data_IF_505326739971
#
_entry.id   IF_505326739971
#
_cell.length_a   1.000
_cell.length_b   1.000
_cell.length_c   1.000
_cell.angle_alpha   90.00
_cell.angle_beta   90.00
_cell.angle_gamma   90.00
#
_symmetry.space_group_name_H-M   'P 1'
#
loop_
_entity.id
_entity.type
_entity.pdbx_description
1 polymer ?
#
# COMPACT_ATOMS: atom_id res chain seq x y z
N UNK A 1 6.45 16.26 -4.51
CA UNK A 1 6.08 14.77 -4.36
C UNK A 1 4.64 14.91 -3.93
N UNK A 2 3.47 14.90 -3.82
CA UNK A 2 2.27 15.32 -3.07
C UNK A 2 1.47 13.65 -3.16
N UNK A 3 1.20 13.43 -2.10
CA UNK A 3 0.18 11.80 -2.37
C UNK A 3 0.57 10.97 -3.20
N UNK A 4 1.09 10.82 -4.03
CA UNK A 4 1.51 9.66 -5.35
C UNK A 4 3.13 9.52 -5.28
N UNK A 5 2.97 8.06 -5.75
CA UNK A 5 4.42 7.53 -6.28
C UNK A 5 4.35 6.98 -7.47
N UNK A 6 5.67 6.51 -8.55
CA UNK A 6 5.46 5.81 -8.84
C UNK A 6 5.54 4.12 -8.74
N UNK A 7 5.44 4.19 -7.83
CA UNK A 7 5.45 2.75 -6.91
C UNK A 7 4.31 2.35 -6.57
N UNK A 8 3.54 3.39 -6.92
CA UNK A 8 1.54 3.28 -6.38
C UNK A 8 1.15 2.25 -7.74
N UNK A 9 0.24 1.14 -7.29
CA UNK A 9 -0.26 -0.08 -8.22
C UNK A 9 -1.09 1.18 -9.31
N UNK A 10 -1.25 2.21 -9.62
CA UNK A 10 -2.19 2.80 -10.60
C UNK A 10 -1.24 3.57 -11.11
N UNK A 11 0.25 3.73 -10.90
CA UNK A 11 0.95 4.63 -11.92
C UNK A 11 1.51 3.63 -13.09
N UNK A 12 1.62 2.99 -13.32
CA UNK A 12 1.74 2.01 -14.35
C UNK A 12 1.23 1.19 -15.00
N UNK A 13 0.55 1.54 -16.30
CA UNK A 13 -0.26 1.30 -16.89
C UNK A 13 -0.04 0.16 -18.03
N UNK A 14 -0.30 -1.04 -17.37
CA UNK A 14 1.00 -2.58 -17.80
C UNK A 14 0.37 -3.17 -18.68
N UNK A 15 -0.89 -2.61 -19.08
CA UNK A 15 -2.31 -3.93 -19.95
C UNK A 15 -2.59 -2.63 -20.68
N UNK A 16 -1.95 -1.67 -20.92
CA UNK A 16 -2.10 -0.70 -22.17
C UNK A 16 -2.77 -1.31 -23.69
N UNK A 17 -1.69 -2.07 -24.22
CA UNK A 17 -1.74 -2.65 -25.38
C UNK A 17 -3.32 -3.59 -25.62
N UNK A 18 -3.44 -3.86 -24.13
CA UNK A 18 -5.17 -5.08 -24.39
C UNK A 18 -5.95 -3.89 -24.16
N UNK A 19 -6.27 -2.87 -24.03
CA UNK A 19 -7.50 -2.15 -24.07
C UNK A 19 -7.01 -1.15 -24.74
N UNK A 20 -6.29 -1.07 -25.82
CA UNK A 20 -5.68 -0.12 -27.18
C UNK A 20 -6.24 -1.13 -28.39
N UNK A 21 -6.10 -2.44 -27.74
CA UNK A 21 -7.07 -3.21 -28.47
C UNK A 21 -8.49 -3.08 -28.77
N UNK A 22 -9.11 -3.33 -27.31
CA UNK A 22 -10.16 -3.39 -26.99
C UNK A 22 -11.17 -1.85 -27.75
N UNK A 23 -10.06 -0.99 -27.54
CA UNK A 23 -10.60 0.20 -27.84
C UNK A 23 -11.23 0.39 -29.80
N UNK A 24 -9.42 -0.07 -30.47
CA UNK A 24 -9.79 -0.86 -31.90
C UNK A 24 -10.87 -1.54 -31.93
N UNK A 25 -11.03 -2.58 -31.20
CA UNK A 25 -12.24 -3.39 -31.45
C UNK A 25 -13.77 -2.75 -31.82
N UNK A 26 -13.82 -2.23 -30.65
CA UNK A 26 -15.20 -0.93 -30.66
C UNK A 26 -15.25 -0.28 -31.17
N UNK A 27 -14.16 0.81 -32.18
CA UNK A 27 -14.47 1.57 -33.11
C UNK A 27 -14.02 0.91 -34.36
N UNK A 28 -13.93 -0.52 -34.41
CA UNK A 28 -14.03 -1.07 -36.18
C UNK A 28 -12.36 -0.56 -36.71
N UNK A 29 -11.89 -0.85 -35.79
CA UNK A 29 -10.52 -0.58 -36.59
C UNK A 29 -9.39 -1.80 -36.47
N UNK A 30 -8.64 -2.15 -37.26
CA UNK A 30 -7.91 -3.76 -37.35
C UNK A 30 -7.28 -3.50 -36.31
N UNK A 31 -7.02 -4.79 -35.64
CA UNK A 31 -6.23 -5.25 -33.96
C UNK A 31 -4.85 -6.44 -34.85
N UNK A 32 -4.76 -6.44 -35.67
CA UNK A 32 -3.65 -7.72 -36.22
C UNK A 32 -1.99 -6.85 -36.28
N UNK A 33 -1.89 -5.66 -37.05
CA UNK A 33 -1.10 -5.17 -37.24
C UNK A 33 -1.30 -3.53 -36.24
N UNK A 34 -0.17 -3.33 -35.67
CA UNK A 34 0.28 -1.99 -34.86
C UNK A 34 0.35 -0.82 -35.80
N UNK A 35 1.14 -0.83 -36.74
CA UNK A 35 0.65 0.40 -37.35
C UNK A 35 -0.61 0.94 -38.50
N UNK A 36 -1.17 0.31 -38.59
CA UNK A 36 -2.65 0.14 -39.22
C UNK A 36 -3.59 0.13 -38.00
N UNK A 37 -3.65 -0.11 -37.08
CA UNK A 37 -3.97 -0.37 -35.99
C UNK A 37 -4.08 1.56 -35.71
N UNK A 38 -3.11 1.80 -35.61
CA UNK A 38 -2.80 3.32 -34.95
C UNK A 38 -3.30 4.40 -35.78
N UNK A 39 -3.15 4.13 -37.31
CA UNK A 39 -3.78 4.96 -38.46
C UNK A 39 -5.01 4.89 -38.22
N UNK A 40 -5.51 4.07 -38.20
CA UNK A 40 -7.24 3.76 -38.24
C UNK A 40 -7.84 4.97 -36.74
N UNK A 41 -7.36 4.33 -35.40
CA UNK A 41 -7.70 5.37 -34.08
C UNK A 41 -7.25 7.19 -34.61
N UNK A 42 -6.07 7.15 -35.74
CA UNK A 42 -5.91 8.62 -35.66
C UNK A 42 -7.22 9.42 -36.69
N UNK A 43 -8.13 8.63 -37.47
CA UNK A 43 -8.99 9.18 -37.65
C UNK A 43 -10.42 8.93 -37.38
N UNK A 44 -10.11 8.48 -35.84
CA UNK A 44 -11.32 8.40 -35.20
C UNK A 44 -11.35 9.90 -34.46
N UNK A 45 -12.77 9.95 -34.25
CA UNK A 45 -13.28 11.46 -33.14
C UNK A 45 -12.89 11.11 -32.05
N UNK A 46 -11.85 11.85 -31.26
CA UNK A 46 -11.53 11.58 -29.57
C UNK A 46 -12.81 11.39 -29.07
N UNK A 47 -13.79 11.78 -29.01
CA UNK A 47 -15.23 11.74 -28.44
C UNK A 47 -15.11 9.99 -28.30
N UNK A 48 -15.67 9.54 -29.45
CA UNK A 48 -15.32 8.17 -30.17
C UNK A 48 -14.70 6.94 -29.46
N UNK A 49 -13.15 7.54 -29.13
CA UNK A 49 -12.50 6.72 -28.55
C UNK A 49 -12.61 7.21 -26.91
N UNK A 50 -13.09 8.05 -26.28
CA UNK A 50 -12.84 8.18 -25.00
C UNK A 50 -14.26 7.76 -24.28
N UNK A 51 -15.61 7.43 -25.42
CA UNK A 51 -17.10 6.76 -25.36
C UNK A 51 -16.74 5.45 -25.66
N UNK A 52 -15.65 4.94 -25.25
CA UNK A 52 -15.78 2.92 -25.16
C UNK A 52 -15.49 2.86 -23.99
N UNK A 53 -16.56 2.05 -24.02
CA UNK A 53 -16.02 1.51 -22.11
C UNK A 53 -14.88 0.25 -21.99
N UNK A 54 -14.10 0.30 -21.12
CA UNK A 54 -13.78 -0.43 -20.65
C UNK A 54 -13.78 -0.57 -19.33
N UNK A 55 -12.72 -2.39 -19.09
CA UNK A 55 -13.12 -3.21 -17.91
C UNK A 55 -11.90 -2.95 -17.47
N UNK A 56 -11.37 -2.00 -16.77
CA UNK A 56 -10.28 -2.15 -16.03
C UNK A 56 -10.37 -2.52 -14.74
N UNK A 57 -9.42 -3.69 -14.35
CA UNK A 57 -9.45 -3.78 -12.90
C UNK A 57 -9.36 -3.08 -11.75
N UNK A 58 -9.78 -2.47 -10.60
CA UNK A 58 -9.97 -2.07 -9.92
C UNK A 58 -8.65 -1.91 -9.27
N UNK A 59 -8.56 -0.35 -9.16
CA UNK A 59 -6.96 0.09 -8.50
C UNK A 59 -5.89 0.52 -9.38
N UNK A 60 -6.24 -0.17 -10.71
CA UNK A 60 -5.18 -0.59 -11.54
C UNK A 60 -5.28 0.86 -12.96
N UNK A 61 -4.82 0.83 -13.97
CA UNK A 61 -5.02 1.75 -14.64
C UNK A 61 -4.75 1.23 -15.92
N UNK A 62 -5.89 1.65 -16.97
CA UNK A 62 -5.80 1.39 -18.53
C UNK A 62 -5.25 2.11 -19.26
N UNK A 63 -4.63 2.94 -19.20
CA UNK A 63 -4.01 4.27 -19.76
C UNK A 63 -2.88 5.32 -18.96
N UNK A 64 -1.74 5.42 -18.72
CA UNK A 64 -0.58 5.99 -18.41
C UNK A 64 0.80 5.63 -18.66
N UNK A 65 1.40 6.01 -17.65
CA UNK A 65 3.33 5.65 -18.44
C UNK A 65 2.57 4.40 -18.14
N UNK A 66 4.03 4.01 -19.19
CA UNK A 66 4.27 2.66 -19.28
C UNK A 66 6.05 2.39 -19.51
N UNK A 67 6.00 0.81 -19.02
CA UNK A 67 7.85 0.96 -19.23
C UNK A 67 7.95 0.72 -20.71
N UNK A 68 8.67 1.50 -21.91
CA UNK A 68 9.05 1.50 -22.69
C UNK A 68 10.37 1.13 -22.91
N UNK A 69 11.15 1.39 -22.03
CA UNK A 69 12.76 1.39 -22.65
C UNK A 69 13.23 2.39 -22.76
N UNK A 70 12.84 3.75 -22.71
CA UNK A 70 13.25 4.79 -23.44
C UNK A 70 13.21 5.55 -22.10
N UNK A 71 11.79 6.56 -22.59
CA UNK A 71 11.27 7.38 -20.90
C UNK A 71 11.13 6.71 -19.82
N UNK A 72 10.66 5.60 -19.46
CA UNK A 72 10.25 4.67 -18.55
C UNK A 72 11.50 3.60 -18.82
N UNK A 73 12.46 3.34 -18.50
CA UNK A 73 13.60 2.38 -18.87
C UNK A 73 13.32 1.11 -18.11
N UNK A 74 12.83 0.89 -16.96
CA UNK A 74 12.47 -0.27 -16.44
C UNK A 74 11.43 -0.36 -15.40
N UNK A 75 11.42 -0.99 -14.83
CA UNK A 75 10.60 -1.14 -13.58
C UNK A 75 10.84 -0.14 -12.47
N UNK A 76 9.91 0.62 -11.91
CA UNK A 76 10.48 1.64 -11.32
C UNK A 76 10.96 1.71 -9.66
N UNK A 77 10.72 0.23 -9.18
CA UNK A 77 10.87 -0.38 -8.10
C UNK A 77 12.71 -0.26 -8.42
N UNK A 78 13.22 -1.10 -9.44
CA UNK A 78 14.61 -1.64 -10.01
C UNK A 78 15.32 -0.25 -10.41
N UNK A 79 14.46 0.80 -10.82
CA UNK A 79 15.10 2.03 -11.44
C UNK A 79 15.56 2.81 -10.06
N UNK A 80 15.22 2.54 -9.21
CA UNK A 80 14.88 3.71 -7.91
C UNK A 80 16.25 2.99 -6.87
N UNK A 81 16.05 1.61 -6.70
CA UNK A 81 16.85 0.66 -6.11
C UNK A 81 18.65 0.53 -7.02
N UNK A 82 18.46 0.58 -8.27
CA UNK A 82 19.72 -0.09 -8.61
C UNK A 82 20.17 1.36 -9.35
N UNK A 83 19.59 1.55 -10.37
CA UNK A 83 19.94 3.17 -10.96
C UNK A 83 19.76 4.10 -10.35
N UNK A 84 20.44 4.13 -8.99
CA UNK A 84 20.38 5.60 -8.20
C UNK A 84 20.74 7.22 -8.94
N UNK A 85 21.21 6.95 -10.44
CA UNK A 85 22.07 8.22 -10.79
C UNK A 85 21.32 8.76 -11.26
N UNK A 86 20.21 8.27 -11.86
CA UNK A 86 18.75 9.41 -12.43
C UNK A 86 17.67 9.98 -10.63
N UNK A 87 17.73 9.38 -9.55
CA UNK A 87 16.71 9.84 -8.47
C UNK A 87 17.97 10.43 -7.69
N UNK A 88 18.89 10.42 -7.75
CA UNK A 88 20.19 11.26 -6.88
C UNK A 88 20.28 12.59 -7.39
N UNK A 89 19.93 12.93 -8.87
CA UNK A 89 20.48 14.36 -9.53
C UNK A 89 19.41 15.19 -8.20
N UNK A 90 18.08 14.99 -7.80
CA UNK A 90 16.95 16.03 -7.31
C UNK A 90 17.43 15.30 -5.49
N UNK A 91 17.24 16.73 -5.31
CA UNK A 91 16.42 16.77 -3.66
C UNK A 91 15.31 16.53 -3.60
N UNK A 92 14.69 15.80 -2.75
CA UNK A 92 13.09 15.22 -2.94
C UNK A 92 12.66 15.96 -1.70
N UNK A 93 11.67 16.70 -1.49
CA UNK A 93 9.85 17.00 -0.52
C UNK A 93 9.07 16.01 -0.94
N UNK A 94 8.95 14.98 0.00
CA UNK A 94 7.40 13.96 -0.55
C UNK A 94 6.27 14.20 0.84
N UNK A 95 5.57 13.72 0.28
CA UNK A 95 4.01 13.72 1.86
C UNK A 95 3.09 13.71 1.04
N UNK A 96 2.06 12.85 2.25
CA UNK A 96 1.21 12.79 2.21
C UNK A 96 -0.14 13.59 2.59
N UNK A 97 -1.59 13.00 2.87
CA UNK A 97 -2.54 13.47 3.72
C UNK A 97 -2.67 12.29 4.95
N UNK A 98 -3.45 12.58 5.26
CA UNK A 98 -3.89 11.60 6.81
C UNK A 98 -4.70 10.75 5.99
N UNK A 99 -5.17 10.49 5.37
CA UNK A 99 -6.07 9.44 4.96
C UNK A 99 -6.27 10.16 3.27
N UNK A 100 -6.02 8.78 2.09
CA UNK A 100 -5.68 8.74 0.82
C UNK A 100 -6.94 8.22 -0.05
N UNK A 101 -7.54 7.37 0.85
CA UNK A 101 -8.36 6.27 0.43
C UNK A 101 -10.14 7.03 0.21
N UNK A 102 -10.34 8.31 1.37
CA UNK A 102 -11.72 8.79 1.45
C UNK A 102 -12.78 8.64 -0.05
N UNK A 103 -12.18 9.23 -0.92
CA UNK A 103 -13.18 8.89 -2.01
C UNK A 103 -13.85 7.71 -2.42
N UNK A 104 -13.17 6.35 -1.76
CA UNK A 104 -13.40 5.00 -2.03
C UNK A 104 -15.17 4.65 -1.79
N UNK A 105 -15.20 5.80 -0.32
CA UNK A 105 -16.59 5.42 0.03
C UNK A 105 -17.93 6.64 -0.09
N UNK A 106 -19.15 5.84 0.21
CA UNK A 106 -20.73 7.07 -0.52
C UNK A 106 -20.18 8.08 0.68
N UNK A 107 -21.28 8.70 0.99
CA UNK A 107 -21.58 9.84 1.74
C UNK A 107 -22.59 9.56 2.67
N UNK A 108 -22.91 8.26 2.89
CA UNK A 108 -23.97 7.25 3.34
C UNK A 108 -22.70 6.45 4.37
N UNK A 109 -21.83 6.09 4.12
CA UNK A 109 -21.29 4.90 4.88
C UNK A 109 -20.52 5.28 5.30
N UNK A 110 -19.98 7.05 4.87
CA UNK A 110 -19.05 7.47 6.08
C UNK A 110 -20.23 8.15 7.17
N UNK A 111 -21.11 7.88 6.85
CA UNK A 111 -22.09 8.44 8.40
C UNK A 111 -22.61 7.00 8.98
N UNK A 112 -23.15 6.07 8.76
CA UNK A 112 -23.26 4.70 8.96
C UNK A 112 -21.97 3.79 9.27
N UNK A 113 -20.98 3.75 8.90
CA UNK A 113 -20.33 2.70 8.90
C UNK A 113 -20.24 2.01 7.76
N UNK A 114 -19.26 0.92 7.93
CA UNK A 114 -19.37 -0.65 6.91
C UNK A 114 -19.84 -1.78 7.86
N UNK A 115 -20.50 -2.55 6.90
CA UNK A 115 -20.13 -3.76 7.94
C UNK A 115 -18.66 -4.93 7.30
N UNK A 116 -18.66 -6.02 8.26
CA UNK A 116 -17.55 -7.23 7.74
C UNK A 116 -17.54 -7.62 6.58
N UNK A 117 -18.68 -7.63 5.57
CA UNK A 117 -19.01 -7.99 4.24
C UNK A 117 -18.39 -7.22 3.21
N UNK A 118 -18.78 -6.09 3.52
CA UNK A 118 -18.24 -4.41 2.59
C UNK A 118 -16.89 -4.56 2.62
N UNK A 119 -16.42 -4.50 4.05
CA UNK A 119 -14.86 -4.47 4.42
C UNK A 119 -14.35 -6.00 2.89
N UNK A 120 -14.45 -7.18 3.49
CA UNK A 120 -14.06 -8.38 2.59
C UNK A 120 -14.33 -8.14 1.62
N UNK A 121 -15.10 -7.81 0.57
CA UNK A 121 -15.40 -7.53 -0.60
C UNK A 121 -14.41 -6.49 -0.99
N UNK A 122 -14.16 -5.15 -0.28
CA UNK A 122 -12.73 -4.50 -0.87
C UNK A 122 -11.82 -4.93 -0.39
N UNK A 123 -11.05 -5.50 0.81
CA UNK A 123 -9.99 -6.00 0.76
C UNK A 123 -9.66 -7.26 0.09
N UNK A 124 -10.81 -7.89 -0.63
CA UNK A 124 -10.33 -8.87 -1.71
C UNK A 124 -9.70 -9.05 -3.08
N UNK A 125 -10.41 -7.56 -3.29
CA UNK A 125 -10.53 -6.96 -4.77
C UNK A 125 -8.81 -6.83 -4.51
N UNK A 126 -8.84 -5.44 -3.55
CA UNK A 126 -7.28 -4.90 -3.16
C UNK A 126 -6.53 -5.74 -3.73
N UNK A 127 -6.52 -7.33 -2.75
CA UNK A 127 -5.70 -8.32 -2.94
C UNK A 127 -5.56 -8.75 -4.16
N UNK A 128 -6.85 -9.33 -5.06
CA UNK A 128 -6.45 -10.01 -6.08
C UNK A 128 -6.35 -9.13 -7.19
N UNK A 129 -6.37 -7.92 -7.34
CA UNK A 129 -6.35 -6.60 -8.40
C UNK A 129 -3.99 -6.63 -7.85
N UNK A 130 -3.60 -6.47 -6.75
CA UNK A 130 -2.10 -6.00 -6.94
C UNK A 130 -1.38 -7.00 -6.27
N UNK A 131 -1.81 -8.35 -5.88
CA UNK A 131 -0.77 -9.39 -5.82
C UNK A 131 -1.24 -10.69 -6.49
N UNK A 132 -0.31 -11.65 -6.94
CA UNK A 132 -0.24 -12.58 -7.73
C UNK A 132 0.31 -13.97 -7.09
N UNK A 133 0.53 -13.72 -5.61
CA UNK A 133 1.08 -15.52 -5.11
C UNK A 133 0.13 -15.29 -3.54
N UNK A 134 0.14 -16.10 -3.17
CA UNK A 134 -0.38 -16.25 -1.74
C UNK A 134 -1.60 -15.75 -1.44
N UNK A 135 -2.70 -14.97 -2.10
CA UNK A 135 -3.80 -13.76 -2.23
C UNK A 135 -5.01 -14.66 -0.38
N UNK A 136 -4.88 -15.70 -0.53
CA UNK A 136 -5.53 -16.15 0.98
C UNK A 136 -4.96 -15.53 1.73
N UNK A 137 -3.70 -15.98 2.43
CA UNK A 137 -2.83 -15.68 3.53
C UNK A 137 -2.38 -14.18 3.37
N UNK A 138 -2.63 -13.54 2.13
CA UNK A 138 -2.09 -12.10 2.64
C UNK A 138 -3.96 -11.26 3.35
N UNK A 139 -4.69 -11.71 1.98
CA UNK A 139 -6.00 -10.93 2.56
C UNK A 139 -6.05 -11.23 4.21
N UNK A 140 -6.23 -12.56 4.72
CA UNK A 140 -6.14 -12.78 6.25
C UNK A 140 -5.35 -12.16 7.03
N UNK A 141 -4.05 -11.62 6.79
CA UNK A 141 -3.00 -11.18 7.17
C UNK A 141 -3.63 -9.30 7.31
N UNK A 142 -4.13 -9.02 6.25
CA UNK A 142 -4.16 -7.40 5.85
C UNK A 142 -5.83 -7.13 6.97
N UNK A 143 -6.87 -8.40 6.80
CA UNK A 143 -7.59 -8.31 7.88
C UNK A 143 -7.45 -8.16 9.58
N UNK A 144 -6.71 -9.08 9.12
CA UNK A 144 -5.94 -9.29 11.17
C UNK A 144 -5.10 -8.02 11.64
N UNK A 145 -4.48 -7.31 10.88
CA UNK A 145 -3.87 -6.26 10.97
C UNK A 145 -4.38 -4.62 11.11
N UNK A 146 -5.20 -4.64 10.31
CA UNK A 146 -6.52 -3.64 10.55
C UNK A 146 -7.80 -3.92 11.77
N UNK A 147 -7.61 -4.62 12.01
CA UNK A 147 -9.18 -5.28 13.13
C UNK A 147 -8.34 -4.74 14.39
N UNK A 148 -9.43 -4.20 15.02
CA UNK A 148 -8.64 -3.62 16.46
C UNK A 148 -9.59 -4.83 17.55
N UNK A 149 -8.53 -5.74 17.50
CA UNK A 149 -8.47 -7.23 18.58
C UNK A 149 -8.95 -6.54 20.07
N UNK A 150 -8.74 -5.36 20.25
CA UNK A 150 -9.45 -4.71 21.66
C UNK A 150 -10.80 -5.06 21.71
N UNK A 151 -11.20 -4.69 21.08
CA UNK A 151 -12.90 -4.50 21.09
C UNK A 151 -13.57 -5.96 20.66
N UNK A 152 -14.56 -6.60 21.26
CA UNK A 152 -15.04 -8.04 20.48
C UNK A 152 -15.57 -7.33 19.80
N UNK A 153 -16.91 -6.69 19.72
CA UNK A 153 -17.82 -6.21 18.87
C UNK A 153 -16.89 -4.28 18.36
N UNK A 154 -17.23 -4.51 16.70
CA UNK A 154 -16.17 -3.58 15.98
C UNK A 154 -17.77 -2.72 15.26
N UNK A 155 -17.76 -1.74 15.89
CA UNK A 155 -18.60 -0.68 15.45
C UNK A 155 -18.61 -0.26 13.85
N UNK A 156 -19.47 -0.39 12.90
CA UNK A 156 -19.25 -0.50 11.54
C UNK A 156 -18.59 0.91 11.13
N UNK A 157 -18.46 2.26 12.29
CA UNK A 157 -17.61 3.25 11.76
C UNK A 157 -15.93 2.85 11.93
N UNK A 158 -15.75 2.04 12.70
CA UNK A 158 -14.28 1.73 13.30
C UNK A 158 -13.59 0.55 12.14
N UNK A 159 -15.01 -0.18 11.61
CA UNK A 159 -14.46 -1.24 10.28
C UNK A 159 -14.17 -0.02 9.34
N UNK A 160 -15.24 0.70 8.60
CA UNK A 160 -15.08 1.52 7.51
C UNK A 160 -13.43 2.51 7.59
N UNK A 161 -13.46 2.80 9.37
CA UNK A 161 -12.07 3.72 8.88
C UNK A 161 -10.54 2.87 8.96
N UNK A 162 -10.66 1.63 9.62
CA UNK A 162 -9.50 0.54 9.66
C UNK A 162 -9.38 0.42 7.97
N UNK A 163 -10.44 -0.22 7.67
CA UNK A 163 -10.51 -0.41 5.88
C UNK A 163 -9.70 0.56 5.15
N UNK A 164 -10.63 2.06 5.75
CA UNK A 164 -10.06 3.08 4.72
C UNK A 164 -8.47 3.34 4.60
N UNK A 165 -8.16 2.77 6.21
CA UNK A 165 -6.76 3.01 6.29
C UNK A 165 -5.61 2.24 5.39
N UNK A 166 -6.54 0.78 5.82
CA UNK A 166 -5.91 -0.33 4.80
C UNK A 166 -5.77 -0.12 3.22
N UNK A 167 -7.00 0.42 2.79
CA UNK A 167 -6.75 1.28 1.43
C UNK A 167 -5.69 2.30 1.46
N UNK A 168 -5.44 3.27 2.12
CA UNK A 168 -4.95 4.53 2.17
C UNK A 168 -3.02 3.97 2.20
N UNK A 169 -2.76 3.25 2.76
CA UNK A 169 -1.59 2.57 3.20
C UNK A 169 -1.09 1.72 1.88
N UNK A 170 -1.81 0.85 1.00
CA UNK A 170 -1.58 0.22 0.79
C UNK A 170 -1.36 1.12 -1.16
N UNK A 171 -2.45 2.03 -1.07
CA UNK A 171 -2.27 2.48 -2.24
C UNK A 171 -1.47 3.59 -3.08
N UNK A 172 -0.95 4.38 -1.64
CA UNK A 172 -0.62 5.34 -1.44
C UNK A 172 0.46 5.28 -0.53
N UNK A 173 0.27 5.66 0.97
CA UNK A 173 1.34 5.51 1.50
C UNK A 173 2.70 4.49 1.68
N UNK A 174 2.67 3.51 1.49
CA UNK A 174 3.16 2.83 1.36
C UNK A 174 4.12 2.87 0.31
N UNK A 175 3.42 3.02 -0.81
CA UNK A 175 4.48 2.90 -2.11
C UNK A 175 5.51 4.39 -1.51
N UNK A 176 4.79 5.80 -1.39
CA UNK A 176 5.61 6.98 -0.93
C UNK A 176 6.43 7.22 -0.39
N UNK A 177 6.62 5.95 0.96
CA UNK A 177 7.31 5.92 2.08
C UNK A 177 8.29 4.91 1.47
N UNK A 178 8.11 4.32 0.59
CA UNK A 178 9.19 3.27 -0.37
C UNK A 178 9.93 4.23 -1.00
N UNK A 179 9.52 5.06 -1.78
CA UNK A 179 10.02 5.95 -2.78
C UNK A 179 11.41 7.09 -2.04
N UNK A 180 10.42 7.23 -0.86
CA UNK A 180 11.50 8.13 0.51
C UNK A 180 12.25 7.18 0.69
N UNK A 181 12.57 5.96 1.33
CA UNK A 181 13.29 4.92 1.26
C UNK A 181 14.57 4.77 0.91
N UNK A 182 14.07 4.91 -0.70
CA UNK A 182 15.69 4.49 -1.85
C UNK A 182 15.63 5.94 -2.04
N UNK A 183 15.75 7.02 -1.77
CA UNK A 183 15.49 8.13 -2.39
C UNK A 183 16.84 8.49 -1.23
N UNK A 184 16.42 8.74 0.02
CA UNK A 184 17.18 8.91 1.47
C UNK A 184 18.63 8.09 1.05
N UNK A 185 18.91 6.75 0.81
CA UNK A 185 19.77 6.04 0.98
C UNK A 185 20.85 6.11 -0.47
N UNK A 186 20.45 7.04 -1.22
CA UNK A 186 21.67 7.43 -2.40
C UNK A 186 22.51 8.14 -1.56
N UNK A 187 23.66 8.10 -2.61
CA UNK A 187 25.23 8.11 -1.79
C UNK A 187 25.95 9.22 -3.24
N UNK A 188 25.59 8.67 -4.27
CA UNK A 188 26.10 9.00 -5.47
C UNK A 188 25.35 9.58 -6.31
N UNK A 189 25.15 10.50 -7.47
CA UNK A 189 26.48 11.51 -7.23
C UNK A 189 26.89 12.67 -6.40
N UNK A 190 26.15 12.74 -5.58
CA UNK A 190 26.20 13.61 -4.25
C UNK A 190 24.93 12.85 -3.50
N UNK A 191 24.88 13.18 -2.24
CA UNK A 191 24.29 12.79 -1.09
C UNK A 191 22.96 13.82 -1.58
N UNK A 192 21.57 13.36 -1.91
CA UNK A 192 20.75 14.19 -2.24
C UNK A 192 19.69 14.18 -0.86
N UNK A 193 19.26 15.73 -0.41
CA UNK A 193 18.34 16.27 0.63
C UNK A 193 16.76 15.33 0.37
N UNK A 194 16.25 14.95 1.39
CA UNK A 194 15.12 14.41 1.52
C UNK A 194 14.22 14.96 2.99
N UNK A 195 13.05 14.95 2.30
CA UNK A 195 12.21 15.68 3.10
C UNK A 195 10.47 15.07 3.27
N UNK A 196 10.33 15.08 4.23
CA UNK A 196 8.67 14.54 4.93
C UNK A 196 8.21 15.41 5.22
N UNK A 197 6.80 15.28 4.86
CA UNK A 197 5.53 15.97 5.33
C UNK A 197 4.83 14.92 5.63
N UNK A 198 4.12 15.45 6.34
CA UNK A 198 2.01 14.26 6.39
C UNK A 198 1.17 15.75 7.09
N UNK A 199 0.38 15.92 6.06
CA UNK A 199 -0.62 16.87 6.30
C UNK A 199 -2.08 16.14 7.11
N UNK A 200 -1.94 17.16 8.34
CA UNK A 200 -3.47 16.91 9.52
C UNK A 200 -4.09 17.89 10.04
N UNK A 201 -3.85 18.94 9.02
CA UNK A 201 -4.91 20.25 8.84
C UNK A 201 -5.95 19.93 8.68
N UNK A 202 -7.08 20.66 8.80
CA UNK A 202 -8.79 20.30 8.74
C UNK A 202 -8.78 21.28 8.41
N UNK A 203 -9.85 21.78 7.15
CA UNK A 203 -9.83 23.18 6.51
C UNK A 203 -11.75 23.15 7.49
N UNK A 204 -11.81 24.37 8.25
CA UNK A 204 -13.29 24.45 9.20
C UNK A 204 -14.45 24.52 8.35
N UNK A 205 -14.43 25.15 7.31
CA UNK A 205 -15.52 24.82 6.32
C UNK A 205 -15.27 23.77 5.50
N UNK A 206 -14.88 22.61 5.59
CA UNK A 206 -14.83 21.86 4.84
C UNK A 206 -16.31 21.05 4.05
N UNK A 207 -16.51 20.79 2.86
CA UNK A 207 -17.48 19.88 2.55
C UNK A 207 -17.16 18.19 2.52
N UNK A 208 -16.21 17.65 3.48
CA UNK A 208 -16.21 16.53 3.49
C UNK A 208 -16.28 16.09 5.36
N UNK A 209 -16.47 15.20 5.84
CA UNK A 209 -16.65 14.48 7.32
C UNK A 209 -15.38 14.51 7.81
N UNK A 210 -15.01 15.48 8.63
CA UNK A 210 -14.16 15.59 9.34
C UNK A 210 -13.47 14.57 10.52
N UNK A 211 -14.01 13.56 10.48
CA UNK A 211 -13.55 12.45 11.27
C UNK A 211 -12.75 12.07 11.42
N UNK A 212 -12.30 11.34 9.96
CA UNK A 212 -11.17 10.94 10.36
C UNK A 212 -9.65 11.45 9.73
N UNK A 213 -10.30 12.83 9.96
CA UNK A 213 -9.10 14.20 9.94
C UNK A 213 -8.84 14.48 7.98
N UNK A 214 -7.55 14.47 7.50
CA UNK A 214 -7.31 15.27 6.30
C UNK A 214 -7.65 14.22 5.15
N UNK A 215 -8.34 14.70 3.93
CA UNK A 215 -8.41 13.33 3.14
C UNK A 215 -7.81 14.04 1.93
N UNK A 216 -7.71 13.11 0.76
CA UNK A 216 -6.27 13.22 -0.29
C UNK A 216 -6.45 14.44 -1.27
N UNK A 217 -5.81 15.64 -1.31
CA UNK A 217 -5.81 17.08 -2.18
C UNK A 217 -6.40 18.04 -1.12
N UNK A 218 -6.38 18.08 -0.04
CA UNK A 218 -6.63 19.19 1.17
C UNK A 218 -5.48 19.76 1.35
N UNK A 219 -4.31 19.35 1.26
CA UNK A 219 -2.89 20.29 1.31
C UNK A 219 -2.72 21.38 0.10
N UNK A 220 -3.55 21.05 -0.97
CA UNK A 220 -3.75 22.22 -2.00
C UNK A 220 -3.82 23.28 -2.07
N UNK A 221 -4.98 23.57 -0.68
CA UNK A 221 -5.30 25.26 -1.45
C UNK A 221 -4.65 25.91 -0.57
N UNK A 222 -3.77 25.44 0.48
CA UNK A 222 -2.85 25.75 1.65
C UNK A 222 -1.31 26.14 0.90
N UNK A 223 -0.87 25.29 -0.01
CA UNK A 223 -0.02 25.23 -1.13
C UNK A 223 0.24 26.20 -2.22
N UNK A 224 -1.00 26.45 -2.46
CA UNK A 224 -1.44 27.47 -3.86
C UNK A 224 -1.46 28.79 -3.01
N UNK A 225 -2.02 29.32 -1.75
CA UNK A 225 -2.30 30.67 -1.58
C UNK A 225 -3.42 30.90 -1.31
N UNK A 226 -5.16 29.43 -1.70
CA UNK A 226 -6.79 30.06 -1.32
C UNK A 226 -6.54 31.16 -0.22
N UNK A 227 -5.94 30.55 0.77
CA UNK A 227 -6.78 31.32 1.97
C UNK A 227 -5.97 32.63 2.24
N UNK A 228 -5.14 33.18 1.08
CA UNK A 228 -4.93 34.66 1.40
C UNK A 228 -5.47 35.38 0.31
N UNK A 229 -6.39 34.37 -0.81
CA UNK A 229 -7.22 35.80 -1.42
C UNK A 229 -8.61 35.46 -1.57
N UNK A 230 -9.55 36.14 -2.06
CA UNK A 230 -10.78 36.31 -1.99
C UNK A 230 -11.44 35.13 -2.62
N UNK A 231 -10.82 34.41 -3.74
CA UNK A 231 -11.24 33.26 -3.72
C UNK A 231 -10.01 32.53 -5.01
N UNK A 232 -10.26 31.56 -5.32
CA UNK A 232 -8.88 30.77 -6.40
C UNK A 232 -9.22 29.55 -6.60
N UNK A 233 -9.74 29.89 -8.42
CA UNK A 233 -10.41 28.27 -8.28
C UNK A 233 -11.55 27.73 -7.84
N UNK A 234 -11.44 26.17 -7.56
CA UNK A 234 -12.44 25.68 -7.09
C UNK A 234 -12.22 25.38 -6.12
N UNK A 235 -11.18 26.19 -5.17
CA UNK A 235 -11.17 25.96 -3.72
C UNK A 235 -12.07 26.37 -2.94
N UNK A 236 -12.47 26.17 -1.75
CA UNK A 236 -13.31 26.90 -0.95
C UNK A 236 -12.72 28.51 -0.50
N UNK A 237 -13.60 29.30 -0.06
CA UNK A 237 -13.76 30.67 -0.69
C UNK A 237 -13.32 30.88 1.22
N UNK A 238 -13.94 30.53 2.37
CA UNK A 238 -14.18 30.68 3.53
C UNK A 238 -12.86 29.86 4.48
N UNK A 239 -11.89 30.71 4.61
CA UNK A 239 -10.81 30.30 5.63
C UNK A 239 -10.69 30.96 6.66
N UNK A 240 -9.91 30.79 7.85
CA UNK A 240 -9.86 31.60 8.78
C UNK A 240 -8.38 32.18 9.06
N UNK A 241 -8.37 33.30 10.19
CA UNK A 241 -7.00 33.79 10.04
C UNK A 241 -5.94 32.97 10.34
N UNK A 242 -6.34 32.10 10.82
CA UNK A 242 -5.41 30.70 11.09
C UNK A 242 -4.84 29.87 10.01
N UNK A 243 -5.96 29.30 9.06
CA UNK A 243 -5.48 28.70 7.91
C UNK A 243 -4.73 29.73 7.21
N UNK A 244 -5.09 30.98 7.18
CA UNK A 244 -4.07 32.03 6.13
C UNK A 244 -2.85 32.15 6.39
N UNK A 245 -2.73 32.26 7.87
CA UNK A 245 -1.10 32.01 8.22
C UNK A 245 -0.55 30.78 8.17
N UNK A 246 -1.25 29.60 7.98
CA UNK A 246 -0.88 27.99 7.82
C UNK A 246 -0.19 28.06 6.36
N UNK A 247 -1.33 28.26 5.76
CA UNK A 247 -1.03 29.11 4.19
C UNK A 247 0.30 29.28 3.88
N UNK A 248 0.47 30.77 4.19
CA UNK A 248 2.16 31.52 4.37
C UNK A 248 2.93 30.78 4.65
N UNK A 249 3.19 29.61 5.45
CA UNK A 249 4.06 28.99 6.43
C UNK A 249 4.40 27.82 5.76
N UNK A 250 3.24 27.40 4.86
CA UNK A 250 3.35 25.92 4.03
C UNK A 250 4.13 26.57 2.63
N UNK A 251 3.94 27.45 1.76
CA UNK A 251 4.11 28.45 0.89
C UNK A 251 5.99 28.95 1.40
N UNK A 252 5.89 29.02 2.45
CA UNK A 252 7.43 29.37 2.67
C UNK A 252 8.39 28.18 2.50
N UNK A 253 7.68 26.64 3.20
CA UNK A 253 8.71 25.90 3.25
C UNK A 253 8.52 25.52 1.50
N UNK A 254 7.76 25.88 0.55
CA UNK A 254 7.52 24.80 -0.37
C UNK A 254 8.62 25.77 -1.72
N UNK A 255 8.56 26.99 -1.34
CA UNK A 255 8.88 27.98 -2.01
C UNK A 255 10.48 28.46 -1.70
N UNK A 256 11.13 27.96 -0.76
CA UNK A 256 12.55 27.81 0.02
C UNK A 256 13.14 26.05 -0.19
N UNK A 257 12.18 25.13 -0.15
CA UNK A 257 12.96 23.77 -1.07
C UNK A 257 13.27 24.21 -2.87
N UNK A 258 12.29 25.19 -3.30
CA UNK A 258 12.10 24.65 -4.76
C UNK A 258 13.55 25.93 -5.18
N UNK A 259 14.08 27.02 -3.64
CA UNK A 259 15.01 28.23 -4.12
C UNK A 259 16.35 27.64 -4.46
N UNK A 260 16.22 26.87 -2.97
CA UNK A 260 17.51 26.12 -2.25
C UNK A 260 17.96 24.88 -2.39
N UNK A 261 16.84 24.10 -2.49
CA UNK A 261 16.73 22.33 -1.50
C UNK A 261 16.47 21.98 -0.66
N UNK A 262 16.48 23.32 0.55
CA UNK A 262 16.07 23.20 1.99
C UNK A 262 14.51 23.83 1.97
N UNK A 263 13.79 23.02 2.89
CA UNK A 263 12.48 23.71 3.25
C UNK A 263 13.00 24.94 4.30
N UNK A 264 13.73 24.68 5.00
CA UNK A 264 14.31 25.78 6.71
C UNK A 264 15.12 26.92 6.07
N UNK A 265 16.02 26.66 4.69
CA UNK A 265 16.65 28.45 4.48
C UNK A 265 16.22 29.56 4.70
N UNK A 266 16.09 30.53 5.08
CA UNK A 266 15.66 31.60 5.30
C UNK A 266 15.54 32.76 3.44
N UNK A 267 15.01 33.28 3.44
CA UNK A 267 15.21 34.45 2.58
C UNK A 267 16.21 34.91 2.78
N UNK A 268 17.35 35.05 2.02
CA UNK A 268 18.42 36.52 2.01
C UNK A 268 17.07 37.22 1.63
N UNK A 269 17.53 38.60 2.41
CA UNK A 269 16.87 39.54 3.10
C UNK A 269 16.65 40.93 1.74
N UNK A 270 15.16 40.32 1.35
CA UNK A 270 14.51 41.79 0.50
C UNK A 270 13.97 42.69 1.15
N UNK A 271 14.31 43.76 1.59
CA UNK A 271 14.06 44.82 2.58
C UNK A 271 12.56 45.31 1.90
N UNK A 272 11.54 45.59 2.52
CA UNK A 272 9.98 46.18 2.28
C UNK A 272 9.00 45.10 2.63
N UNK A 273 8.09 45.15 3.23
CA UNK A 273 6.63 44.79 3.45
C UNK A 273 6.19 43.29 4.37
N UNK A 274 5.80 43.81 5.28
CA UNK A 274 4.63 43.77 6.30
C UNK A 274 4.34 42.16 7.18
N UNK A 275 5.26 40.90 7.40
CA UNK A 275 4.87 39.97 7.84
C UNK A 275 6.21 39.41 8.60
N UNK A 276 6.91 40.03 9.48
CA UNK A 276 7.68 40.17 10.75
C UNK A 276 6.89 38.49 11.74
N UNK A 277 5.76 38.50 11.42
CA UNK A 277 4.93 37.56 12.54
C UNK A 277 5.31 35.81 12.16
N UNK A 278 5.28 35.96 10.69
CA UNK A 278 4.91 34.61 10.17
C UNK A 278 6.31 34.06 9.66
N UNK A 279 7.44 35.09 9.72
CA UNK A 279 8.68 35.01 9.67
C UNK A 279 9.65 34.12 10.83
N UNK A 280 8.77 34.94 12.18
CA UNK A 280 9.30 34.20 13.62
C UNK A 280 8.77 32.75 13.66
N UNK A 281 7.46 32.16 13.49
CA UNK A 281 6.71 31.01 13.55
C UNK A 281 7.16 30.17 12.67
N UNK A 282 8.01 30.68 11.43
CA UNK A 282 8.64 29.12 10.56
C UNK A 282 10.32 29.36 11.55
N UNK A 283 10.72 30.34 11.67
CA UNK A 283 12.32 29.78 12.31
C UNK A 283 12.50 29.51 13.76
N UNK A 284 11.00 28.82 13.98
CA UNK A 284 11.02 28.50 15.26
C UNK A 284 10.45 26.61 15.08
N UNK A 285 10.65 26.50 13.97
CA UNK A 285 9.72 25.25 13.05
C UNK A 285 10.49 24.35 12.21
N UNK A 286 11.89 23.47 12.75
CA UNK A 286 12.94 23.33 12.26
C UNK A 286 11.81 22.05 11.44
N UNK A 287 12.33 21.96 10.06
CA UNK A 287 11.89 20.82 9.42
C UNK A 287 13.45 19.51 9.32
N UNK A 288 13.12 19.12 9.89
CA UNK A 288 14.47 17.51 9.87
C UNK A 288 14.63 16.92 8.27
N UNK A 289 15.73 16.65 7.63
CA UNK A 289 16.02 15.77 6.88
C UNK A 289 15.60 14.48 7.37
N UNK A 290 14.60 13.74 6.16
CA UNK A 290 14.31 12.28 6.21
C UNK A 290 15.23 11.47 5.88
N UNK A 291 15.24 10.51 6.80
CA UNK A 291 16.51 9.30 6.38
C UNK A 291 15.78 8.04 7.00
N UNK A 292 15.84 6.95 5.77
CA UNK A 292 15.12 5.62 6.00
C UNK A 292 15.56 4.85 7.49
N UNK A 293 16.45 5.44 8.33
CA UNK A 293 16.57 5.00 10.17
C UNK A 293 15.49 5.83 10.64
N UNK A 294 15.67 7.06 10.88
CA UNK A 294 14.96 7.88 11.51
C UNK A 294 13.27 8.42 11.61
N UNK A 295 13.47 8.23 9.97
CA UNK A 295 11.95 8.63 9.05
C UNK A 295 11.12 9.60 9.74
N UNK A 296 11.88 10.60 10.06
CA UNK A 296 11.39 11.90 10.64
C UNK A 296 10.95 12.85 9.51
N UNK A 297 9.67 13.33 9.91
CA UNK A 297 8.69 14.43 9.02
C UNK A 297 8.38 15.05 9.82
N UNK A 298 7.79 16.48 8.88
CA UNK A 298 7.11 17.22 9.72
C UNK A 298 5.54 17.10 9.69
N UNK A 299 4.94 17.11 10.62
CA UNK A 299 3.12 17.17 10.58
C UNK A 299 2.62 19.00 10.23
N UNK A 300 2.15 18.89 9.25
CA UNK A 300 1.74 20.31 8.71
C UNK A 300 0.17 19.79 9.56
N UNK A 301 -0.12 21.03 10.47
CA UNK A 301 -1.85 21.08 10.90
C UNK A 301 -1.69 22.55 11.59
N UNK A 302 -3.03 22.93 12.31
CA UNK A 302 -2.55 24.33 12.66
C UNK A 302 -1.83 24.58 13.67
N UNK A 303 -1.07 23.40 14.75
CA UNK A 303 0.07 23.92 15.23
C UNK A 303 1.05 22.24 14.96
N UNK A 304 2.07 23.19 14.17
CA UNK A 304 2.87 22.44 13.10
C UNK A 304 4.13 21.14 14.28
N UNK A 305 4.27 20.09 14.03
CA UNK A 305 5.36 19.64 15.20
C UNK A 305 5.92 18.42 13.87
N UNK A 306 6.96 17.94 14.25
CA UNK A 306 8.37 17.11 14.40
C UNK A 306 7.90 15.74 15.10
N UNK A 307 8.02 14.48 14.19
CA UNK A 307 7.63 13.36 14.71
C UNK A 307 8.27 12.19 13.54
N UNK A 308 8.32 10.89 14.47
CA UNK A 308 9.16 10.06 13.89
C UNK A 308 8.21 8.80 13.36
N UNK A 309 8.56 8.10 12.34
CA UNK A 309 8.17 7.17 12.13
C UNK A 309 6.80 6.59 11.48
N UNK A 310 6.19 7.42 10.28
CA UNK A 310 4.89 7.43 10.77
C UNK A 310 3.49 6.63 10.46
N UNK A 311 3.16 6.00 10.53
CA UNK A 311 2.00 4.49 10.96
C UNK A 311 3.70 3.35 10.54
N UNK A 312 4.60 3.44 11.51
CA UNK A 312 5.58 2.34 11.55
C UNK A 312 4.99 1.08 11.65
N UNK A 313 4.36 0.63 12.48
CA UNK A 313 4.53 -0.83 12.50
C UNK A 313 3.41 -1.55 11.16
N UNK A 314 2.29 -0.33 10.65
CA UNK A 314 1.54 -0.43 10.00
C UNK A 314 2.17 -0.53 8.50
N UNK A 315 3.45 0.17 8.31
CA UNK A 315 4.27 0.38 6.94
C UNK A 315 5.37 -0.65 6.77
N UNK A 316 5.50 -1.07 8.65
CA UNK A 316 6.57 -2.38 8.38
C UNK A 316 5.71 -3.42 7.39
N UNK A 317 4.79 -3.55 8.14
CA UNK A 317 3.67 -4.86 7.88
C UNK A 317 3.88 -4.69 6.15
N UNK A 318 3.44 -3.51 5.64
CA UNK A 318 3.21 -3.28 3.76
C UNK A 318 4.80 -3.52 3.19
N UNK A 319 5.77 -3.37 3.94
CA UNK A 319 6.91 -2.80 3.13
C UNK A 319 7.88 -4.17 3.47
N UNK A 320 7.67 -4.70 4.39
CA UNK A 320 8.21 -5.97 4.95
C UNK A 320 7.63 -7.36 5.32
N UNK A 321 6.58 -7.44 5.14
CA UNK A 321 5.74 -8.72 5.64
C UNK A 321 5.01 -9.06 4.43
N UNK A 322 4.00 -8.42 3.69
CA UNK A 322 3.69 -8.61 2.90
C UNK A 322 4.47 -8.84 1.51
N UNK A 323 5.62 -8.35 1.16
CA UNK A 323 6.32 -8.39 -0.17
C UNK A 323 7.36 -9.74 0.05
N UNK A 324 7.05 -10.65 1.52
CA UNK A 324 7.88 -11.89 2.12
C UNK A 324 6.88 -13.16 1.61
N UNK A 325 5.48 -12.51 2.09
CA UNK A 325 4.41 -13.92 1.90
C UNK A 325 4.11 -13.67 0.06
N UNK A 326 4.45 -12.81 -0.59
CA UNK A 326 4.17 -12.33 -2.00
C UNK A 326 5.06 -13.33 -2.44
N UNK A 327 6.13 -14.15 -2.07
CA UNK A 327 7.13 -14.43 -3.02
C UNK A 327 6.94 -15.64 -3.11
N UNK A 328 7.03 -16.11 -4.72
CA UNK A 328 7.01 -17.84 -5.43
C UNK A 328 6.98 -18.50 -4.64
N UNK A 329 6.79 -19.86 -3.97
CA UNK A 329 7.85 -20.83 -3.56
C UNK A 329 8.46 -21.63 -4.92
N UNK A 330 9.58 -21.40 -4.53
CA UNK A 330 10.41 -22.25 -5.66
C UNK A 330 10.03 -24.12 -5.74
N UNK A 331 8.79 -24.24 -5.20
CA UNK A 331 8.42 -25.69 -5.41
C UNK A 331 7.59 -26.41 -5.74
N UNK A 332 6.83 -27.13 -6.51
CA UNK A 332 6.13 -27.10 -7.44
C UNK A 332 4.24 -27.70 -6.54
N UNK A 333 4.00 -26.20 -6.36
CA UNK A 333 2.35 -25.80 -5.18
C UNK A 333 1.66 -26.04 -6.42
N UNK A 334 0.32 -26.66 -6.82
CA UNK A 334 -0.52 -26.61 -7.42
C UNK A 334 -1.61 -25.23 -7.74
N UNK A 335 -1.60 -24.72 -9.01
CA UNK A 335 -1.62 -23.25 -9.12
C UNK A 335 -2.41 -22.57 -8.14
N UNK A 336 -3.40 -23.27 -7.41
CA UNK A 336 -4.42 -23.03 -7.04
C UNK A 336 -4.41 -22.62 -5.45
N UNK A 337 -3.64 -22.63 -4.55
CA UNK A 337 -2.81 -22.36 -3.43
C UNK A 337 -3.09 -21.11 -3.47
N UNK A 338 -2.48 -20.40 -4.67
CA UNK A 338 -2.23 -18.67 -4.40
C UNK A 338 -3.74 -18.28 -5.06
N UNK A 339 -4.49 -18.97 -4.67
CA UNK A 339 -6.19 -18.27 -4.75
C UNK A 339 -6.48 -17.66 -3.61
N UNK A 340 -7.73 -16.80 -4.03
CA UNK A 340 -8.72 -16.54 -2.63
C UNK A 340 -9.52 -18.02 -2.28
N UNK A 341 -10.34 -17.93 -1.50
CA UNK A 341 -10.98 -19.00 -1.15
C UNK A 341 -12.37 -18.53 -2.17
N UNK A 342 -13.15 -19.41 -2.48
CA UNK A 342 -14.16 -18.72 -3.07
C UNK A 342 -14.30 -17.34 -4.69
N UNK A 343 -12.93 -17.77 -4.86
CA UNK A 343 -12.34 -16.35 -6.33
C UNK A 343 -13.45 -16.19 -6.97
N UNK A 344 -13.73 -17.58 -7.87
CA UNK A 344 -14.53 -17.83 -8.82
C UNK A 344 -15.97 -16.98 -8.77
N UNK A 345 -16.09 -16.63 -7.48
CA UNK A 345 -17.40 -16.20 -7.21
C UNK A 345 -17.35 -14.68 -7.13
N UNK A 346 -18.18 -14.06 -8.22
CA UNK A 346 -17.82 -12.25 -8.31
C UNK A 346 -18.74 -11.62 -7.31
N UNK A 347 -19.67 -12.23 -6.84
CA UNK A 347 -20.10 -11.49 -5.28
C UNK A 347 -19.33 -11.15 -3.88
N UNK A 348 -17.85 -12.15 -4.07
CA UNK A 348 -16.74 -11.89 -2.95
C UNK A 348 -16.10 -10.80 -3.11
N UNK A 349 -16.13 -10.19 -4.08
CA UNK A 349 -15.52 -9.02 -4.74
C UNK A 349 -16.11 -7.48 -4.83
N UNK A 350 -15.46 -6.26 -4.56
CA UNK A 350 -16.15 -5.20 -4.93
C UNK A 350 -15.32 -4.81 -6.30
N UNK A 351 -16.19 -4.21 -7.44
CA UNK A 351 -15.41 -3.28 -8.40
C UNK A 351 -14.93 -4.94 -9.37
N UNK A 352 -14.43 -4.26 -10.01
CA UNK A 352 -13.84 -5.34 -11.33
C UNK A 352 -12.47 -5.82 -11.02
N UNK A 353 -12.38 -7.15 -10.33
CA UNK A 353 -10.97 -7.90 -10.97
C UNK A 353 -10.55 -8.18 -11.67
N UNK A 354 -9.00 -8.62 -11.80
CA UNK A 354 -8.18 -9.24 -12.97
C UNK A 354 -9.11 -11.18 -13.21
N UNK A 355 -8.69 -11.12 -14.26
CA UNK A 355 -9.21 -12.09 -15.51
C UNK A 355 -8.18 -12.96 -14.34
N UNK A 356 -7.60 -14.30 -14.37
CA UNK A 356 -6.69 -15.11 -14.09
C UNK A 356 -6.74 -16.15 -15.73
N UNK A 357 -5.89 -15.63 -16.43
CA UNK A 357 -5.21 -16.85 -16.98
C UNK A 357 -3.45 -16.85 -16.40
N UNK A 358 -2.96 -17.07 -15.29
CA UNK A 358 -1.66 -16.51 -14.27
C UNK A 358 -0.10 -17.42 -15.17
N UNK A 359 -0.82 -17.81 -16.80
CA UNK A 359 0.11 -18.96 -17.43
C UNK A 359 0.67 -18.68 -18.60
N UNK A 360 -0.35 -17.39 -19.82
CA UNK A 360 0.24 -17.33 -20.84
C UNK A 360 0.75 -16.05 -21.54
N UNK A 361 1.27 -14.85 -20.84
CA UNK A 361 2.11 -13.86 -20.85
C UNK A 361 3.09 -13.34 -20.07
N UNK A 362 3.78 -13.82 -19.16
CA UNK A 362 4.84 -13.47 -18.65
C UNK A 362 6.30 -14.78 -18.54
N UNK A 363 6.48 -14.52 -20.19
CA UNK A 363 7.86 -15.19 -20.25
C UNK A 363 8.64 -13.86 -19.65
N UNK A 364 9.21 -14.06 -19.25
CA UNK A 364 10.45 -13.19 -18.72
C UNK A 364 11.29 -13.80 -19.44
N UNK A 365 11.55 -12.52 -20.50
CA UNK A 365 12.48 -12.35 -21.32
C UNK A 365 13.87 -11.73 -20.95
N UNK A 366 14.30 -12.45 -20.42
CA UNK A 366 15.94 -12.72 -19.75
C UNK A 366 16.34 -12.58 -21.24
N UNK A 367 17.22 -11.85 -21.35
CA UNK A 367 18.15 -11.22 -22.93
C UNK A 367 19.17 -12.09 -22.56
N UNK A 368 19.30 -13.58 -22.60
CA UNK A 368 20.65 -14.50 -22.67
C UNK A 368 21.04 -13.87 -24.16
N UNK A 369 22.37 -13.24 -23.82
CA UNK A 369 23.31 -12.45 -25.02
C UNK A 369 24.16 -13.93 -25.72
N UNK A 370 23.35 -14.58 -26.54
CA UNK A 370 24.56 -15.09 -27.76
C UNK A 370 24.13 -15.00 -28.86
N UNK A 371 25.69 -14.59 -29.30
CA UNK A 371 26.09 -13.93 -30.63
C UNK A 371 25.90 -14.76 -31.54
N UNK A 372 24.72 -14.87 -32.54
CA UNK A 372 25.21 -16.15 -33.59
C UNK A 372 25.66 -15.32 -35.56
N UNK A 373 26.86 -15.50 -35.50
CA UNK A 373 27.26 -15.24 -36.87
C UNK A 373 26.48 -16.22 -37.75
N UNK A 374 25.63 -15.57 -38.86
CA UNK A 374 25.50 -16.56 -40.05
C UNK A 374 26.16 -17.47 -40.70
N UNK A 375 26.09 -18.69 -40.61
CA UNK A 375 26.11 -19.66 -42.01
C UNK A 375 24.66 -20.50 -42.16
N UNK A 376 25.36 -20.32 -43.88
CA UNK A 376 24.23 -21.15 -44.87
C UNK A 376 24.08 -22.33 -45.11
N UNK A 377 23.25 -23.14 -45.48
CA UNK A 377 22.90 -24.15 -46.82
C UNK A 377 22.62 -25.29 -45.74
N UNK A 378 22.19 -26.81 -46.02
CA UNK A 378 20.97 -26.99 -47.51
C UNK A 378 19.76 -27.74 -46.79
N UNK A 379 18.63 -27.70 -48.10
CA UNK A 379 17.94 -29.02 -47.72
C UNK A 379 17.94 -30.34 -47.61
N UNK A 380 17.52 -31.15 -47.05
CA UNK A 380 16.21 -32.13 -47.99
C UNK A 380 15.20 -32.89 -46.99
N UNK A 381 14.58 -33.58 -47.25
CA UNK A 381 13.05 -33.77 -48.04
C UNK A 381 12.80 -35.44 -46.85
N UNK A 382 11.27 -35.57 -46.58
CA UNK A 382 10.55 -36.89 -46.59
C UNK A 382 9.44 -36.69 -45.31
N UNK A 383 8.50 -36.36 -45.23
CA UNK A 383 7.11 -37.16 -45.56
C UNK A 383 6.71 -38.05 -44.41
N UNK A 384 5.33 -38.24 -44.40
CA UNK A 384 4.06 -38.78 -43.40
C UNK A 384 4.34 -39.14 -41.63
N UNK A 385 3.20 -38.69 -41.11
CA UNK A 385 1.73 -40.07 -41.24
C UNK A 385 0.83 -39.30 -40.55
N UNK A 386 -0.52 -38.63 -40.79
CA UNK A 386 -1.65 -39.52 -40.47
C UNK A 386 -1.90 -39.08 -38.84
N UNK A 387 -2.92 -38.37 -38.55
CA UNK A 387 -4.60 -38.08 -38.55
C UNK A 387 -4.90 -38.83 -37.15
N UNK A 388 -6.05 -38.16 -36.15
CA UNK A 388 -7.67 -38.66 -35.30
C UNK A 388 -8.21 -37.57 -34.84
N UNK A 389 -9.17 -37.26 -35.81
CA UNK A 389 -10.32 -36.27 -34.98
C UNK A 389 -11.38 -36.76 -35.01
N UNK A 390 -12.14 -36.68 -33.45
CA UNK A 390 -13.49 -37.09 -33.62
C UNK A 390 -13.90 -36.15 -32.81
N UNK A 391 -15.17 -35.64 -33.49
CA UNK A 391 -16.66 -35.21 -32.52
C UNK A 391 -17.94 -35.76 -32.11
N UNK A 392 -17.99 -35.67 -31.00
CA UNK A 392 -19.31 -36.74 -30.18
C UNK A 392 -20.12 -35.11 -30.18
N UNK A 393 -21.77 -35.34 -30.08
CA UNK A 393 -22.68 -34.12 -29.83
C UNK A 393 -23.98 -34.93 -29.06
N UNK A 394 -24.59 -34.38 -28.61
CA UNK A 394 -25.84 -34.43 -27.94
C UNK A 394 -25.96 -34.98 -26.21
N UNK A 395 -26.70 -34.61 -25.71
CA UNK A 395 -28.27 -33.57 -25.65
C UNK A 395 -28.44 -33.64 -24.02
N UNK A 396 -29.68 -32.74 -23.84
CA UNK A 396 -30.01 -31.72 -22.49
C UNK A 396 -31.08 -32.98 -22.01
N UNK A 397 -30.56 -33.04 -19.99
CA UNK A 397 -31.25 -32.48 -19.30
C UNK A 397 -33.33 -33.62 -18.47
N UNK A 398 -33.17 -33.89 -17.46
CA UNK A 398 -33.08 -33.11 -15.86
C UNK A 398 -33.33 -34.47 -14.90
N UNK A 399 -32.69 -34.02 -13.89
CA UNK A 399 -33.73 -34.60 -12.25
C UNK A 399 -32.45 -34.73 -11.12
N UNK A 400 -32.72 -33.78 -10.20
CA UNK A 400 -32.98 -34.26 -8.64
C UNK A 400 -31.83 -34.95 -7.47
N UNK A 401 -30.90 -34.06 -7.35
CA UNK A 401 -29.98 -34.93 -5.37
C UNK A 401 -30.40 -36.11 -5.39
N UNK A 402 -29.06 -36.46 -4.32
CA UNK A 402 -28.89 -36.12 -3.18
C UNK A 402 -27.86 -35.82 -2.76
N UNK A 403 -27.81 -34.78 -1.33
CA UNK A 403 -26.73 -34.44 -1.04
C UNK A 403 -25.52 -35.43 -0.25
N UNK A 404 -24.42 -34.88 -0.52
CA UNK A 404 -23.30 -35.71 0.41
C UNK A 404 -23.10 -34.89 1.24
N UNK A 405 -22.62 -35.28 2.47
CA UNK A 405 -21.74 -34.08 3.64
C UNK A 405 -20.79 -34.61 3.42
N UNK A 406 -19.73 -33.53 3.03
CA UNK A 406 -18.29 -32.82 3.33
C UNK A 406 -18.21 -33.23 4.78
N UNK A 407 -17.26 -34.56 4.92
CA UNK A 407 -16.74 -34.50 6.73
C UNK A 407 -15.15 -33.63 6.57
N UNK A 408 -14.74 -32.79 6.61
CA UNK A 408 -13.71 -32.30 6.20
C UNK A 408 -13.39 -30.74 7.12
N UNK A 409 -14.88 -29.97 7.00
CA UNK A 409 -14.57 -28.87 7.68
C UNK A 409 -14.27 -29.18 9.61
N UNK A 410 -15.07 -30.10 10.24
CA UNK A 410 -15.08 -30.91 11.67
C UNK A 410 -13.70 -31.24 11.75
N UNK A 411 -12.48 -31.71 11.00
CA UNK A 411 -11.45 -32.64 11.23
C UNK A 411 -10.75 -31.79 11.56
N UNK A 412 -10.49 -30.60 10.94
CA UNK A 412 -9.60 -29.37 10.73
C UNK A 412 -9.72 -28.45 12.13
N UNK A 413 -11.47 -28.15 12.49
CA UNK A 413 -11.65 -28.07 14.13
C UNK A 413 -11.29 -28.40 15.08
N UNK A 414 -11.05 -30.45 15.22
CA UNK A 414 -10.52 -31.22 16.34
C UNK A 414 -9.13 -31.24 16.32
N UNK A 415 -8.09 -30.95 15.05
CA UNK A 415 -6.77 -30.97 15.37
C UNK A 415 -6.27 -29.27 16.02
N UNK A 416 -6.80 -28.54 15.62
CA UNK A 416 -6.80 -27.30 16.10
C UNK A 416 -7.13 -27.14 17.63
N UNK A 417 -8.56 -27.43 18.20
CA UNK A 417 -8.24 -27.68 19.57
C UNK A 417 -8.06 -28.64 20.05
N UNK A 418 -7.72 -29.34 19.51
CA UNK A 418 -6.14 -30.57 19.91
C UNK A 418 -4.98 -29.83 20.75
N UNK A 419 -4.15 -28.73 19.43
CA UNK A 419 -3.10 -28.25 19.79
C UNK A 419 -2.87 -26.74 20.56
N UNK A 420 -4.22 -26.56 20.80
CA UNK A 420 -4.44 -24.91 21.63
C UNK A 420 -4.75 -25.64 23.19
N UNK A 421 -5.33 -27.30 23.41
CA UNK A 421 -5.53 -27.62 24.59
C UNK A 421 -4.01 -27.83 25.11
N UNK A 422 -3.40 -28.78 24.31
CA UNK A 422 -2.15 -29.12 24.84
C UNK A 422 -1.25 -27.41 25.35
N UNK A 423 -1.16 -26.63 24.18
CA UNK A 423 -0.51 -25.31 24.59
C UNK A 423 -0.86 -24.35 26.03
N UNK A 424 -1.99 -24.56 26.13
CA UNK A 424 -2.43 -23.90 27.18
C UNK A 424 -2.61 -24.71 28.97
N UNK A 425 -2.53 -26.49 28.29
CA UNK A 425 -2.01 -27.17 29.80
C UNK A 425 0.02 -26.88 29.83
N UNK A 426 0.58 -26.97 28.89
CA UNK A 426 1.74 -26.87 29.11
C UNK A 426 1.91 -25.39 29.35
N UNK A 427 1.67 -23.90 29.37
CA UNK A 427 1.73 -22.78 30.07
C UNK A 427 1.12 -22.92 31.54
N UNK A 428 0.16 -23.95 31.61
CA UNK A 428 -0.69 -23.76 33.06
C UNK A 428 0.42 -24.30 34.06
N UNK A 429 0.92 -25.90 33.42
CA UNK A 429 1.95 -26.70 33.80
C UNK A 429 3.55 -25.48 34.16
N UNK A 430 3.74 -24.95 33.49
CA UNK A 430 5.41 -24.07 33.15
C UNK A 430 4.83 -22.89 34.87
N UNK A 431 3.51 -21.90 34.42
CA UNK A 431 3.25 -21.58 35.26
C UNK A 431 3.07 -21.75 36.93
N UNK A 432 2.72 -22.98 36.87
CA UNK A 432 2.84 -23.71 38.42
C UNK A 432 3.76 -24.17 39.16
N UNK A 433 4.53 -24.75 38.05
CA UNK A 433 6.36 -25.14 38.93
C UNK A 433 6.86 -23.76 39.24
N UNK A 434 6.77 -22.63 38.10
CA UNK A 434 7.49 -21.70 38.82
C UNK A 434 6.82 -21.09 39.91
N UNK A 435 6.06 -21.15 40.25
CA UNK A 435 5.29 -20.29 41.20
C UNK A 435 5.30 -21.61 42.31
N UNK A 436 5.50 -22.62 42.54
CA UNK A 436 5.73 -23.55 43.75
C UNK A 436 7.13 -23.22 44.13
N UNK A 437 8.23 -23.17 43.11
CA UNK A 437 9.40 -22.86 42.91
C UNK A 437 9.92 -21.85 43.77
N UNK A 438 8.87 -20.69 43.31
CA UNK A 438 9.00 -19.39 44.10
C UNK A 438 8.42 -19.37 45.83
N UNK A 439 7.60 -19.95 46.11
CA UNK A 439 7.54 -20.60 47.41
C UNK A 439 8.39 -21.40 47.97
N UNK A 440 8.63 -22.48 47.24
CA UNK A 440 9.75 -23.09 48.15
C UNK A 440 11.70 -21.59 48.51
N UNK A 441 11.57 -20.92 47.34
CA UNK A 441 12.94 -20.02 47.78
C UNK A 441 12.76 -19.46 48.40
N UNK A 442 11.16 -18.81 48.98
CA UNK A 442 10.88 -17.47 50.03
C UNK A 442 10.96 -18.53 51.45
N UNK A 443 10.33 -19.55 51.15
CA UNK A 443 10.49 -20.50 52.12
C UNK A 443 11.74 -20.74 52.89
N UNK A 444 12.59 -21.17 51.84
CA UNK A 444 14.29 -21.20 52.46
C UNK A 444 14.87 -19.82 52.85
N UNK A 445 14.93 -18.47 52.47
CA UNK A 445 14.99 -17.67 53.15
C UNK A 445 14.36 -17.37 54.13
N UNK A 446 13.13 -17.11 54.61
CA UNK A 446 12.16 -17.66 55.46
C UNK A 446 13.21 -17.62 56.74
N UNK A 447 13.04 -19.58 56.52
CA UNK A 447 13.99 -20.24 57.61
C UNK A 447 15.43 -19.84 57.41
N UNK A 448 16.14 -19.64 56.32
CA UNK A 448 17.65 -18.98 57.08
C UNK A 448 17.25 -17.80 57.71
N UNK A 449 16.47 -16.98 57.42
CA UNK A 449 16.50 -15.40 58.29
C UNK A 449 16.27 -16.11 59.63
N UNK A 450 15.27 -16.62 60.01
CA UNK A 450 14.61 -17.37 61.30
C UNK A 450 15.87 -18.14 62.15
N UNK A 451 17.00 -18.84 61.34
CA UNK A 451 18.03 -19.56 62.08
C UNK A 451 19.28 -18.19 62.25
N UNK A 452 19.47 -17.11 61.50
CA UNK A 452 19.94 -16.20 61.48
C UNK A 452 19.69 -15.76 63.11
N UNK A 453 18.04 -15.38 62.93
CA UNK A 453 17.73 -14.68 64.46
C UNK A 453 18.05 -15.53 65.84
N UNK A 454 17.94 -16.40 65.40
CA UNK A 454 18.00 -17.76 66.57
C UNK A 454 19.62 -17.35 66.92
N UNK A 455 20.47 -17.55 66.26
CA UNK A 455 21.63 -17.53 66.37
C UNK A 455 22.04 -16.48 67.19
N UNK A 456 21.51 -15.29 66.64
CA UNK A 456 21.52 -13.99 67.25
C UNK A 456 21.58 -13.81 68.75
N UNK A 457 19.81 -14.64 69.22
CA UNK A 457 19.55 -14.65 70.66
C UNK A 457 20.57 -15.78 71.46
N UNK A 458 21.08 -16.92 70.83
CA UNK A 458 22.19 -17.84 71.67
C UNK A 458 23.29 -16.71 71.56
N UNK A 459 23.81 -16.32 70.78
CA UNK A 459 25.10 -15.15 70.96
C UNK A 459 24.71 -14.01 72.44
N UNK A 460 23.31 -13.91 72.11
CA UNK A 460 23.57 -12.46 73.50
C UNK A 460 23.38 -13.83 74.90
N UNK A 461 22.81 -14.67 74.73
CA UNK A 461 22.81 -14.88 76.35
C UNK A 461 23.84 -15.90 77.27
N UNK A 462 25.15 -15.56 75.94
CA UNK A 462 26.17 -16.79 76.47
C UNK A 462 27.34 -15.05 76.46
N UNK A 463 26.83 -13.64 76.10
CA UNK A 463 28.14 -12.93 76.86
C UNK A 463 27.35 -12.22 78.07
#
# INVERSE_FOLDING_TARGET
>A
MQSGSALSPWAIARNSLVYTRQIAKNLKCPTEDSAVLVECLRQRPVQDILAVPLSVPDHLTAFGPTIDGVVVPGEPSDVMEKNTEFFGQYDLMFGMTKIESYNQFSSQEDKMGIDTLRRDRLLRTLVRNLFTYHLQEIFLTVVNEYTDWSKPDQHPINILDSTTDAMSDALAIAPLVRTGNFHSRVRYPRKPRTYQYVFTHHTEEAEYSQRMGTVHGEDLPYIFGAPLVNSLSHFPKNFTKAESSLSETVMLFWTNFAKTGDPNEPQLETESSSNEKSKAKAEKLWWPEYNDTHQKYISIGSKPRVRDHYHAHRLSFWLNLIPTLHRAAASETTTNHHLLEDHDNPYTYDGIVRNKNPGENIALTTPSTTSSTPSTTSKDSGINTSAYATLIILEERPTVAPKSMNISGSLAMIFQQGAYSTALTVTIGIGCSLLILNIIIFAGVYLNRERTIQHHIDYKERS
#
